data_IF_117208281830
#
_entry.id   IF_117208281830
#
_cell.length_a   1.000
_cell.length_b   1.000
_cell.length_c   1.000
_cell.angle_alpha   90.00
_cell.angle_beta   90.00
_cell.angle_gamma   90.00
#
_symmetry.space_group_name_H-M   'P 1'
#
loop_
_entity.id
_entity.type
_entity.pdbx_description
1 polymer ?
#
# COMPACT_ATOMS: atom_id res chain seq x y z
N UNK A 1 5.64 63.63 -28.70
CA UNK A 1 5.09 64.81 -27.17
C UNK A 1 3.47 64.01 -27.77
N UNK A 2 2.70 64.55 -26.34
CA UNK A 2 1.81 63.86 -26.03
C UNK A 2 1.68 62.37 -25.61
N UNK A 3 1.09 61.20 -24.79
CA UNK A 3 1.43 61.72 -23.12
C UNK A 3 1.25 60.40 -22.97
N UNK A 4 2.69 59.90 -22.00
CA UNK A 4 2.50 58.52 -21.19
C UNK A 4 2.11 59.10 -20.02
N UNK A 5 1.13 58.92 -19.75
CA UNK A 5 0.37 58.40 -18.15
C UNK A 5 -0.82 57.70 -17.93
N UNK A 6 -0.92 56.66 -18.04
CA UNK A 6 -1.99 55.82 -17.51
C UNK A 6 -1.40 54.15 -17.88
N UNK A 7 -0.47 54.17 -17.20
CA UNK A 7 -0.01 52.42 -16.94
C UNK A 7 -0.95 52.42 -15.45
N UNK A 8 -1.94 51.96 -15.31
CA UNK A 8 -2.46 51.85 -13.11
C UNK A 8 -1.15 50.46 -13.21
N UNK A 9 -0.85 51.29 -11.49
CA UNK A 9 0.18 50.41 -11.27
C UNK A 9 -0.05 49.18 -11.06
N UNK A 10 0.96 47.79 -11.51
CA UNK A 10 0.71 46.75 -11.02
C UNK A 10 1.70 47.25 -9.26
N UNK A 11 0.82 47.17 -8.54
CA UNK A 11 1.51 47.51 -7.24
C UNK A 11 2.18 46.44 -6.50
N UNK A 12 3.37 46.52 -6.69
CA UNK A 12 4.57 45.93 -6.40
C UNK A 12 4.31 45.32 -5.21
N UNK A 13 3.45 43.74 -4.65
CA UNK A 13 3.30 42.69 -3.87
C UNK A 13 4.80 43.26 -3.26
N UNK A 14 4.46 42.91 -1.88
CA UNK A 14 6.24 43.33 -0.92
C UNK A 14 6.77 41.82 -0.87
N UNK A 15 7.81 41.98 -1.66
CA UNK A 15 8.65 40.64 -1.30
C UNK A 15 9.18 40.54 0.49
N UNK A 16 7.93 39.90 1.18
CA UNK A 16 7.70 39.32 2.08
C UNK A 16 8.52 37.54 2.01
N UNK A 17 9.75 37.60 2.47
CA UNK A 17 10.15 36.31 3.00
C UNK A 17 9.79 35.70 3.83
N UNK A 18 8.15 35.47 3.94
CA UNK A 18 7.75 34.58 4.79
C UNK A 18 6.17 33.45 4.01
N UNK A 19 6.30 32.79 3.59
CA UNK A 19 4.93 31.83 3.23
C UNK A 19 3.81 31.95 4.31
N UNK A 20 3.61 32.46 5.39
CA UNK A 20 2.71 32.59 6.08
C UNK A 20 1.16 33.20 5.63
N UNK A 21 1.18 33.94 4.52
CA UNK A 21 0.26 34.71 4.08
C UNK A 21 -0.91 33.87 3.28
N UNK A 22 -0.29 32.87 3.22
CA UNK A 22 -1.70 31.62 2.17
C UNK A 22 -2.72 30.89 3.54
N UNK A 23 -2.19 30.89 4.62
CA UNK A 23 -3.59 30.15 5.76
C UNK A 23 -3.32 30.92 6.60
N UNK A 24 -3.77 32.21 6.96
CA UNK A 24 -3.80 33.04 8.54
C UNK A 24 -4.65 32.50 9.33
N UNK A 25 -5.83 32.09 9.08
CA UNK A 25 -6.80 31.78 9.71
C UNK A 25 -7.24 30.25 10.34
N UNK A 26 -6.16 29.25 9.52
CA UNK A 26 -6.31 27.48 9.48
C UNK A 26 -5.22 27.60 11.06
N UNK A 27 -4.94 28.79 11.51
CA UNK A 27 -3.71 28.55 12.14
C UNK A 27 -4.50 29.15 13.62
N UNK A 28 -6.33 29.67 13.77
CA UNK A 28 -6.53 30.21 14.76
C UNK A 28 -7.59 29.55 15.32
N UNK A 29 -7.68 28.18 15.08
CA UNK A 29 -8.69 27.67 16.03
C UNK A 29 -7.79 26.58 16.66
N UNK A 30 -7.33 26.89 18.13
CA UNK A 30 -6.71 25.93 19.06
C UNK A 30 -7.09 24.91 19.99
N UNK A 31 -8.16 24.04 19.10
CA UNK A 31 -9.32 23.15 19.39
C UNK A 31 -9.67 22.33 18.31
N UNK A 32 -9.06 21.95 17.03
CA UNK A 32 -9.25 21.43 16.04
C UNK A 32 -9.04 19.57 16.27
N UNK A 33 -10.22 18.66 15.70
CA UNK A 33 -10.17 16.99 15.84
C UNK A 33 -9.65 17.13 14.20
N UNK A 34 -8.56 16.12 14.09
CA UNK A 34 -7.65 15.33 15.55
C UNK A 34 -6.57 16.65 15.83
N UNK A 35 -6.42 16.59 16.66
CA UNK A 35 -5.06 17.47 17.03
C UNK A 35 -3.59 17.22 16.22
N UNK A 36 -4.09 18.41 14.86
CA UNK A 36 -3.28 18.26 13.99
C UNK A 36 -2.53 19.63 14.24
N UNK A 37 -0.87 19.41 14.03
CA UNK A 37 -0.01 21.05 13.92
C UNK A 37 -0.84 21.89 13.23
N UNK A 38 0.19 22.83 13.29
CA UNK A 38 -0.16 24.48 12.21
C UNK A 38 0.27 24.04 10.80
N UNK A 39 1.22 23.59 10.78
CA UNK A 39 2.00 22.85 9.87
C UNK A 39 1.03 21.53 9.01
N UNK A 40 0.50 20.75 9.74
CA UNK A 40 -0.42 19.61 9.10
C UNK A 40 -2.19 20.18 8.89
N UNK A 41 -2.14 21.67 9.50
CA UNK A 41 -3.34 21.86 9.06
C UNK A 41 -3.19 22.87 7.35
N UNK A 42 -1.78 23.35 7.48
CA UNK A 42 -1.26 24.12 6.23
C UNK A 42 -1.49 22.63 5.02
N UNK A 43 -0.64 21.74 5.01
CA UNK A 43 -0.66 20.85 4.15
C UNK A 43 -1.76 20.04 3.92
N UNK A 44 -2.77 20.10 4.64
CA UNK A 44 -3.90 19.62 4.39
C UNK A 44 -5.05 20.49 3.25
N UNK A 45 -4.88 21.89 3.97
CA UNK A 45 -5.70 22.96 3.07
C UNK A 45 -4.79 23.27 1.65
N UNK A 46 -3.15 22.75 1.80
CA UNK A 46 -3.04 23.45 0.19
C UNK A 46 -3.53 21.97 -0.51
N UNK A 47 -3.35 20.53 0.48
CA UNK A 47 -4.86 19.88 -0.78
C UNK A 47 -5.63 19.90 -0.77
N UNK A 48 -6.50 20.32 0.10
CA UNK A 48 -7.89 20.89 -0.58
C UNK A 48 -8.03 22.18 -1.56
N UNK A 49 -6.91 22.71 -1.72
CA UNK A 49 -7.13 23.76 -2.36
C UNK A 49 -6.88 23.31 -4.22
N UNK A 50 -5.79 22.40 -4.00
CA UNK A 50 -5.60 21.39 -5.50
C UNK A 50 -6.81 20.39 -5.79
N UNK A 51 -7.44 20.00 -4.74
CA UNK A 51 -8.75 19.04 -5.15
C UNK A 51 -9.73 19.81 -5.63
N UNK A 52 -9.69 21.40 -4.90
CA UNK A 52 -11.55 22.20 -5.36
C UNK A 52 -11.07 22.84 -6.50
N UNK A 53 -9.89 23.00 -7.08
CA UNK A 53 -9.20 23.69 -8.21
C UNK A 53 -9.76 23.01 -9.60
N UNK A 54 -10.90 23.54 -10.12
CA UNK A 54 -11.73 22.94 -11.66
C UNK A 54 -10.45 23.20 -12.68
N UNK A 55 -10.27 22.20 -13.57
CA UNK A 55 -9.30 21.67 -14.28
C UNK A 55 -7.97 21.00 -13.38
N UNK A 56 -7.86 20.95 -12.53
CA UNK A 56 -6.74 19.93 -11.24
C UNK A 56 -7.64 18.66 -11.59
N UNK A 57 -6.98 17.49 -12.39
CA UNK A 57 -7.17 16.34 -11.98
C UNK A 57 -6.10 15.49 -11.82
N UNK A 58 -6.38 13.82 -11.39
CA UNK A 58 -5.31 13.03 -10.82
C UNK A 58 -3.85 13.21 -11.20
N UNK A 59 -3.85 12.88 -12.51
CA UNK A 59 -2.72 13.81 -13.29
C UNK A 59 -1.78 14.53 -13.17
N UNK A 60 -2.34 15.66 -12.81
CA UNK A 60 -1.93 17.24 -12.84
C UNK A 60 -1.45 17.05 -11.43
N UNK A 61 -2.11 16.45 -10.30
CA UNK A 61 -1.50 16.48 -8.89
C UNK A 61 -0.05 15.38 -8.74
N UNK A 62 -0.31 14.68 -9.96
CA UNK A 62 1.19 13.53 -10.28
C UNK A 62 2.54 14.74 -10.40
N UNK A 63 2.18 15.47 -11.30
CA UNK A 63 3.21 16.49 -12.43
C UNK A 63 3.48 17.32 -11.32
N UNK A 64 2.31 18.05 -10.38
CA UNK A 64 2.45 18.95 -8.93
C UNK A 64 3.70 18.43 -8.40
N UNK A 65 2.96 16.90 -7.80
CA UNK A 65 4.21 16.40 -6.39
C UNK A 65 5.54 16.73 -7.29
N UNK A 66 5.72 15.72 -8.43
CA UNK A 66 6.59 15.43 -8.64
C UNK A 66 7.51 16.84 -9.31
N UNK A 67 7.26 17.76 -9.68
CA UNK A 67 7.77 19.23 -9.72
C UNK A 67 8.17 19.83 -8.28
N UNK A 68 7.06 19.84 -7.60
CA UNK A 68 7.06 20.85 -6.22
C UNK A 68 7.57 20.20 -5.14
N UNK A 69 7.86 18.73 -4.85
CA UNK A 69 7.81 17.47 -3.79
C UNK A 69 6.47 16.98 -3.39
N UNK A 70 5.77 17.94 -3.17
CA UNK A 70 4.53 17.67 -2.32
C UNK A 70 3.48 18.97 -2.64
N UNK A 71 2.24 18.75 -2.26
CA UNK A 71 0.61 19.58 -2.21
C UNK A 71 1.08 20.87 -2.10
N UNK A 72 1.52 21.22 -0.79
CA UNK A 72 2.01 22.60 -0.40
C UNK A 72 3.37 22.97 -1.15
N UNK A 73 4.70 22.65 -1.64
CA UNK A 73 5.06 23.09 -2.09
C UNK A 73 4.52 23.36 -3.76
N UNK A 74 3.50 22.44 -4.01
CA UNK A 74 3.00 23.14 -5.48
C UNK A 74 1.89 24.29 -5.05
N UNK A 75 1.13 24.49 -4.74
CA UNK A 75 0.17 25.46 -3.82
C UNK A 75 1.22 26.65 -3.78
N UNK A 76 2.52 26.85 -3.21
CA UNK A 76 3.20 27.56 -2.74
C UNK A 76 3.86 28.38 -4.35
N UNK A 77 4.33 27.42 -5.39
CA UNK A 77 5.14 27.71 -6.40
C UNK A 77 3.97 27.84 -7.70
N UNK A 78 2.39 28.38 -7.05
CA UNK A 78 1.47 28.24 -8.20
C UNK A 78 1.61 29.14 -9.45
N UNK A 79 2.33 30.67 -9.13
CA UNK A 79 2.67 30.90 -9.90
C UNK A 79 3.47 30.95 -11.08
N UNK A 80 4.13 29.92 -10.59
CA UNK A 80 5.50 29.21 -11.66
C UNK A 80 4.47 28.22 -12.39
N UNK A 81 3.23 27.78 -11.84
CA UNK A 81 2.72 26.39 -13.16
C UNK A 81 2.51 26.54 -14.41
N UNK A 82 2.54 27.44 -14.92
CA UNK A 82 2.33 27.73 -16.41
C UNK A 82 4.01 27.92 -16.85
N UNK A 83 5.02 28.71 -16.55
CA UNK A 83 6.24 28.88 -16.76
C UNK A 83 7.01 27.40 -16.89
N UNK A 84 7.06 26.61 -15.38
CA UNK A 84 7.30 24.95 -15.55
C UNK A 84 6.88 24.22 -16.60
N UNK A 85 5.39 24.77 -17.45
CA UNK A 85 4.76 23.75 -18.37
C UNK A 85 3.93 22.88 -17.82
N UNK A 86 3.63 22.71 -16.38
CA UNK A 86 2.94 22.03 -15.46
C UNK A 86 1.58 22.28 -15.51
N UNK A 87 0.95 23.27 -16.36
CA UNK A 87 -0.29 22.97 -15.98
C UNK A 87 -0.46 24.62 -17.62
N UNK A 88 -1.77 24.93 -17.77
CA UNK A 88 -2.51 25.69 -19.15
C UNK A 88 -2.93 27.05 -18.01
N UNK A 89 -2.38 28.45 -18.41
CA UNK A 89 -2.64 29.13 -18.41
C UNK A 89 -4.20 29.36 -17.67
N UNK A 90 -5.20 28.76 -18.44
CA UNK A 90 -6.74 28.49 -17.98
C UNK A 90 -6.54 27.76 -16.83
N UNK A 91 -5.78 26.85 -16.28
CA UNK A 91 -5.90 26.02 -14.79
C UNK A 91 -5.29 27.20 -13.64
N UNK A 92 -4.33 27.55 -13.70
CA UNK A 92 -3.63 28.61 -12.82
C UNK A 92 -4.34 29.74 -12.50
N UNK A 93 -4.55 30.03 -13.48
CA UNK A 93 -5.72 31.36 -13.16
C UNK A 93 -7.13 31.15 -12.60
N UNK A 94 -7.57 29.98 -12.85
CA UNK A 94 -8.64 29.42 -11.77
C UNK A 94 -7.92 28.95 -10.36
N UNK A 95 -6.83 28.90 -10.13
CA UNK A 95 -5.80 28.40 -8.61
C UNK A 95 -5.91 29.72 -8.04
N UNK A 96 -5.58 30.55 -8.64
CA UNK A 96 -5.03 32.16 -8.43
C UNK A 96 -6.07 33.28 -8.18
N UNK A 97 -7.42 32.35 -9.18
CA UNK A 97 -8.79 33.36 -8.24
C UNK A 97 -9.61 32.79 -6.80
N UNK A 98 -8.28 31.64 -6.55
CA UNK A 98 -9.46 31.39 -5.23
C UNK A 98 -10.74 30.58 -5.46
N UNK A 99 -11.11 30.69 -6.26
CA UNK A 99 -12.59 29.68 -6.28
C UNK A 99 -12.37 28.77 -5.41
N UNK A 100 -11.45 27.74 -5.74
CA UNK A 100 -11.37 26.63 -4.54
C UNK A 100 -11.77 26.78 -3.11
N UNK A 101 -11.53 27.83 -2.58
CA UNK A 101 -11.83 28.51 -0.79
C UNK A 101 -12.97 27.90 -0.60
N UNK A 102 -13.93 28.16 -1.55
CA UNK A 102 -15.82 28.36 -0.97
C UNK A 102 -16.00 26.38 -0.91
N UNK A 103 -15.57 26.10 -1.91
CA UNK A 103 -16.08 24.77 -1.63
C UNK A 103 -15.00 23.43 -0.60
N UNK A 104 -13.63 24.11 -1.10
CA UNK A 104 -12.95 23.42 0.20
C UNK A 104 -12.89 23.65 1.53
N UNK A 105 -13.80 25.10 1.97
CA UNK A 105 -14.59 25.47 3.14
C UNK A 105 -15.97 24.51 3.61
N UNK A 106 -16.75 24.26 2.38
CA UNK A 106 -17.14 23.51 2.39
C UNK A 106 -16.81 21.70 3.07
N UNK A 107 -16.23 21.15 2.21
CA UNK A 107 -15.38 19.92 2.90
C UNK A 107 -14.82 20.06 4.21
N UNK A 108 -14.16 21.14 4.56
CA UNK A 108 -13.10 21.70 5.68
C UNK A 108 -14.46 21.15 7.06
N UNK A 109 -15.47 22.13 6.99
CA UNK A 109 -16.14 21.81 7.87
C UNK A 109 -17.31 20.64 7.85
N UNK A 110 -17.51 20.14 6.93
CA UNK A 110 -18.16 18.73 6.75
C UNK A 110 -16.82 17.68 7.30
N UNK A 111 -15.69 17.66 7.26
CA UNK A 111 -14.74 16.75 7.58
C UNK A 111 -14.77 16.72 9.31
N UNK A 112 -15.03 18.41 10.04
CA UNK A 112 -14.70 18.86 11.34
C UNK A 112 -15.60 18.21 11.77
N UNK A 113 -16.89 18.71 11.24
CA UNK A 113 -18.65 18.23 12.27
C UNK A 113 -18.79 17.21 12.19
N UNK A 114 -18.57 16.32 11.48
CA UNK A 114 -18.12 14.65 11.58
C UNK A 114 -17.10 14.06 11.93
N UNK A 115 -16.07 14.40 13.00
CA UNK A 115 -14.81 14.02 13.16
C UNK A 115 -14.16 13.23 12.04
N UNK A 116 -14.10 13.82 11.12
CA UNK A 116 -13.57 12.53 9.72
C UNK A 116 -11.71 12.85 10.05
N UNK A 117 -10.80 11.58 9.90
CA UNK A 117 -9.76 11.79 9.55
C UNK A 117 -9.00 11.36 8.63
N UNK A 118 -7.82 11.82 8.50
CA UNK A 118 -7.42 11.71 7.19
C UNK A 118 -6.24 11.45 7.64
N UNK A 119 -5.28 10.92 6.62
CA UNK A 119 -4.10 10.41 5.90
C UNK A 119 -3.28 11.04 4.97
N UNK A 120 -2.45 12.14 4.98
CA UNK A 120 -2.43 12.98 3.85
C UNK A 120 -1.29 12.71 3.56
N UNK A 121 -0.68 13.42 1.80
CA UNK A 121 0.77 13.16 1.30
C UNK A 121 1.56 13.01 2.37
N UNK A 122 2.10 13.70 2.93
CA UNK A 122 2.90 14.24 3.99
C UNK A 122 2.98 13.42 5.11
N UNK A 123 2.24 12.69 5.39
CA UNK A 123 1.57 12.30 6.92
C UNK A 123 3.04 10.62 6.67
N UNK A 124 3.25 10.63 7.41
CA UNK A 124 4.23 8.66 7.70
C UNK A 124 3.11 7.69 7.52
N UNK A 125 1.88 7.86 7.63
CA UNK A 125 1.14 6.61 7.39
C UNK A 125 0.48 6.50 5.82
N UNK A 126 1.47 7.82 5.23
CA UNK A 126 0.67 7.68 3.74
C UNK A 126 1.57 6.95 3.04
N UNK A 127 0.79 5.47 2.10
CA UNK A 127 1.36 4.54 1.70
C UNK A 127 2.48 4.82 0.50
N UNK A 128 3.08 4.54 0.56
CA UNK A 128 4.41 5.19 -0.53
C UNK A 128 4.18 4.25 -1.90
N UNK A 129 3.89 3.06 -1.77
CA UNK A 129 3.13 2.98 -3.46
C UNK A 129 1.82 3.36 -3.76
N UNK A 130 0.96 4.27 -3.27
CA UNK A 130 0.47 5.04 -3.29
C UNK A 130 0.90 6.86 -4.15
N UNK A 131 1.96 7.25 -3.54
CA UNK A 131 2.58 8.15 -4.47
C UNK A 131 2.88 7.51 -5.89
N UNK A 132 3.46 6.67 -6.15
CA UNK A 132 4.20 6.16 -7.33
C UNK A 132 3.28 5.82 -8.58
N UNK A 133 1.73 5.88 -8.11
CA UNK A 133 0.64 5.83 -9.44
C UNK A 133 0.61 7.11 -10.26
N UNK A 134 0.42 6.86 -11.38
CA UNK A 134 0.06 7.92 -12.46
C UNK A 134 -1.08 9.12 -11.56
N UNK A 135 -1.99 8.49 -11.03
CA UNK A 135 -2.81 9.62 -10.33
C UNK A 135 -2.82 9.42 -8.94
N UNK A 136 -1.67 9.94 -8.11
CA UNK A 136 -2.06 9.57 -6.69
C UNK A 136 -2.90 10.08 -5.79
N UNK A 137 -3.73 9.77 -4.87
CA UNK A 137 -4.89 10.61 -4.16
C UNK A 137 -3.87 11.88 -3.29
N UNK A 138 -4.26 13.06 -3.09
CA UNK A 138 -3.43 13.79 -2.65
C UNK A 138 -3.65 13.59 -1.27
N UNK A 139 -5.02 13.41 -0.84
CA UNK A 139 -5.26 12.55 0.75
C UNK A 139 -5.98 11.45 0.50
N UNK A 140 -6.13 10.41 2.11
CA UNK A 140 -7.35 9.94 2.05
C UNK A 140 -8.43 9.67 3.83
N UNK A 141 -9.43 9.85 3.17
CA UNK A 141 -10.61 9.92 4.47
C UNK A 141 -9.88 8.44 5.35
N UNK A 142 -10.50 7.84 6.21
CA UNK A 142 -10.03 7.12 7.01
C UNK A 142 -11.12 6.45 8.13
N UNK A 143 -11.34 5.60 8.73
CA UNK A 143 -12.27 4.97 9.74
C UNK A 143 -11.65 3.94 9.76
N UNK A 144 -10.79 3.37 11.02
CA UNK A 144 -10.29 2.37 11.69
C UNK A 144 -8.46 2.42 11.73
N UNK A 145 -8.02 1.77 12.14
CA UNK A 145 -6.15 1.78 12.34
C UNK A 145 -5.68 1.73 11.10
N UNK A 146 -4.96 3.27 11.00
CA UNK A 146 -4.05 3.43 9.55
C UNK A 146 -2.85 2.92 9.70
N UNK A 147 -2.41 1.70 11.38
CA UNK A 147 -1.01 1.26 10.68
C UNK A 147 -1.20 -0.05 9.68
N UNK A 148 -2.59 -0.46 9.59
CA UNK A 148 -2.58 -1.19 8.18
C UNK A 148 -1.87 -0.54 6.80
N UNK A 149 -1.86 0.78 6.73
CA UNK A 149 -1.15 0.81 5.64
C UNK A 149 0.36 0.81 5.56
N UNK A 150 1.16 0.17 6.37
CA UNK A 150 2.34 0.39 6.87
C UNK A 150 2.79 -1.12 6.47
N UNK A 151 1.93 -2.31 6.45
CA UNK A 151 2.11 -3.65 6.19
C UNK A 151 2.23 -3.97 4.80
N UNK A 152 3.04 -5.14 4.63
CA UNK A 152 2.48 -5.59 2.88
C UNK A 152 1.04 -6.16 2.69
N UNK A 153 0.44 -6.13 1.54
CA UNK A 153 -0.99 -6.13 1.57
C UNK A 153 -0.70 -6.95 -0.11
N UNK A 154 -1.71 -7.30 -0.25
CA UNK A 154 -2.39 -8.33 -1.26
C UNK A 154 -3.91 -7.81 -1.62
N UNK A 155 -4.10 -7.72 -2.87
CA UNK A 155 -5.69 -7.17 -3.17
C UNK A 155 -6.29 -8.39 -3.58
N UNK A 156 -7.57 -8.50 -2.62
CA UNK A 156 -8.48 -10.16 -3.06
C UNK A 156 -9.62 -9.07 -3.89
N UNK A 157 -9.94 -9.48 -5.66
CA UNK A 157 -11.07 -9.38 -6.20
C UNK A 157 -11.85 -10.14 -6.72
N UNK A 158 -13.01 -9.85 -7.08
CA UNK A 158 -13.62 -11.16 -7.96
C UNK A 158 -14.86 -10.27 -8.12
N UNK A 159 -15.73 -11.45 -9.02
CA UNK A 159 -17.52 -11.44 -8.75
C UNK A 159 -17.99 -11.14 -7.76
N UNK A 160 -18.94 -9.92 -8.37
CA UNK A 160 -20.23 -9.71 -7.69
C UNK A 160 -21.61 -10.98 -7.26
N UNK A 161 -21.00 -11.82 -7.98
CA UNK A 161 -22.24 -13.04 -8.45
C UNK A 161 -21.21 -14.31 -8.22
N UNK A 162 -20.71 -14.36 -6.84
CA UNK A 162 -20.08 -15.56 -6.97
C UNK A 162 -20.38 -16.99 -6.67
N UNK A 163 -19.95 -18.00 -7.25
CA UNK A 163 -20.40 -19.12 -6.64
C UNK A 163 -20.29 -20.14 -4.97
N UNK A 164 -20.59 -20.58 -4.24
CA UNK A 164 -20.45 -21.46 -3.15
C UNK A 164 -19.13 -21.40 -3.18
N UNK A 165 -18.25 -21.99 -3.82
CA UNK A 165 -16.88 -22.53 -3.87
C UNK A 165 -15.90 -21.09 -3.85
N UNK A 166 -16.20 -20.34 -4.65
CA UNK A 166 -15.24 -19.10 -4.86
C UNK A 166 -15.66 -18.19 -3.41
N UNK A 167 -16.66 -18.36 -2.92
CA UNK A 167 -17.35 -17.59 -1.75
C UNK A 167 -16.01 -18.07 -0.78
N UNK A 168 -16.07 -19.69 -0.14
CA UNK A 168 -15.01 -20.14 0.44
C UNK A 168 -13.77 -19.73 0.45
N UNK A 169 -13.25 -19.94 -1.28
CA UNK A 169 -12.23 -19.70 -1.54
C UNK A 169 -11.36 -18.14 -1.23
N UNK A 170 -12.86 -17.31 -1.43
CA UNK A 170 -12.39 -15.64 -0.97
C UNK A 170 -11.95 -15.71 0.32
N UNK A 171 -12.87 -16.25 0.84
CA UNK A 171 -12.51 -15.93 2.54
C UNK A 171 -11.47 -17.37 3.31
N UNK A 172 -11.05 -18.27 2.77
CA UNK A 172 -10.26 -19.10 3.02
C UNK A 172 -8.74 -18.18 2.76
N UNK A 173 -8.59 -17.60 1.29
CA UNK A 173 -7.69 -16.71 0.97
C UNK A 173 -7.44 -15.75 2.17
N UNK A 174 -8.78 -14.96 1.98
CA UNK A 174 -8.38 -13.69 3.17
C UNK A 174 -8.24 -13.83 4.40
N UNK A 175 -8.35 -15.07 5.41
CA UNK A 175 -8.12 -15.19 6.54
C UNK A 175 -6.48 -16.15 6.54
N UNK A 176 -6.58 -17.03 5.10
CA UNK A 176 -4.71 -17.52 5.49
C UNK A 176 -3.53 -16.17 5.16
N UNK A 177 -3.58 -15.57 3.90
CA UNK A 177 -3.21 -13.94 4.08
C UNK A 177 -3.35 -13.34 5.01
N UNK A 178 -4.43 -12.78 5.77
CA UNK A 178 -4.10 -12.17 7.60
C UNK A 178 -3.40 -13.27 8.23
N UNK A 179 -3.19 -13.93 8.52
CA UNK A 179 -2.89 -14.99 9.49
C UNK A 179 -1.50 -14.79 9.12
N UNK A 180 -0.89 -15.39 8.02
CA UNK A 180 0.28 -14.73 7.41
C UNK A 180 0.86 -13.50 7.38
N UNK A 181 0.46 -12.65 8.04
CA UNK A 181 0.21 -10.91 8.48
C UNK A 181 0.15 -10.23 7.30
N UNK A 182 0.05 -10.37 6.08
CA UNK A 182 -0.72 -10.10 4.86
C UNK A 182 -1.68 -9.24 5.20
N UNK A 183 -2.20 -7.72 4.94
CA UNK A 183 -3.45 -7.07 5.04
C UNK A 183 -3.86 -7.35 3.72
N UNK A 184 -4.98 -7.52 3.56
CA UNK A 184 -6.04 -7.78 2.46
C UNK A 184 -6.92 -6.42 2.00
N UNK A 185 -6.51 -6.27 1.32
CA UNK A 185 -7.34 -5.25 0.34
C UNK A 185 -8.18 -5.55 -0.93
N UNK A 186 -9.68 -4.62 -0.50
CA UNK A 186 -10.58 -5.10 -1.42
C UNK A 186 -11.24 -3.63 -1.67
N UNK A 187 -12.64 -3.75 -2.38
CA UNK A 187 -13.41 -2.67 -2.55
C UNK A 187 -14.82 -2.70 -2.24
N UNK A 188 -15.05 -3.53 -1.24
CA UNK A 188 -16.58 -3.36 -0.71
C UNK A 188 -17.46 -4.07 -1.05
N UNK A 189 -17.52 -4.42 -2.38
CA UNK A 189 -18.47 -4.78 -3.56
C UNK A 189 -18.74 -6.38 -2.59
N UNK A 190 -20.19 -6.92 -3.48
CA UNK A 190 -20.55 -7.96 -3.19
C UNK A 190 -19.92 -9.09 -3.69
N UNK A 191 -20.14 -10.30 -3.47
CA UNK A 191 -19.43 -11.70 -3.98
C UNK A 191 -18.31 -11.71 -3.16
N UNK A 192 -17.02 -11.56 -4.03
CA UNK A 192 -15.77 -11.59 -3.78
C UNK A 192 -15.02 -11.00 -2.26
N UNK A 193 -15.04 -9.63 -2.72
CA UNK A 193 -14.32 -8.90 -1.72
C UNK A 193 -14.96 -8.94 -0.76
N UNK A 194 -16.10 -9.15 -0.22
CA UNK A 194 -17.02 -9.59 0.94
C UNK A 194 -16.33 -10.54 2.01
N UNK A 195 -16.38 -11.70 1.32
CA UNK A 195 -15.98 -12.78 1.81
C UNK A 195 -14.67 -12.52 1.94
N UNK A 196 -13.97 -11.76 1.12
CA UNK A 196 -12.32 -11.73 1.70
C UNK A 196 -11.99 -10.44 3.06
N UNK A 197 -12.59 -9.53 3.03
CA UNK A 197 -12.43 -9.13 4.22
C UNK A 197 -13.13 -9.91 5.05
N UNK A 198 -14.29 -10.85 5.53
CA UNK A 198 -14.38 -11.35 6.71
C UNK A 198 -13.57 -12.36 6.48
N UNK A 199 -13.24 -12.93 5.97
CA UNK A 199 -11.85 -14.19 6.26
C UNK A 199 -10.36 -13.36 6.82
N UNK A 200 -10.16 -12.12 6.70
CA UNK A 200 -9.12 -11.51 6.57
C UNK A 200 -9.33 -10.96 7.58
N UNK A 201 -11.02 -10.49 8.50
CA UNK A 201 -11.00 -10.15 9.88
C UNK A 201 -10.60 -11.33 11.25
N UNK A 202 -9.77 -12.38 10.31
CA UNK A 202 -10.12 -13.23 11.87
C UNK A 202 -8.57 -13.31 11.60
N UNK A 203 -7.31 -13.04 11.16
CA UNK A 203 -6.18 -12.90 11.07
C UNK A 203 -5.46 -11.70 11.45
N UNK A 204 -4.13 -11.28 12.07
CA UNK A 204 -3.79 -10.52 12.46
C UNK A 204 -3.47 -9.32 11.13
N UNK A 205 -3.17 -9.49 10.43
CA UNK A 205 -2.87 -8.72 9.02
C UNK A 205 -4.64 -8.00 8.72
N UNK A 206 -5.40 -8.55 8.93
CA UNK A 206 -6.98 -7.71 8.91
C UNK A 206 -6.96 -7.33 7.93
N UNK A 207 -8.01 -6.46 7.66
CA UNK A 207 -8.11 -5.90 6.29
C UNK A 207 -8.87 -4.29 5.90
N UNK A 208 -8.40 -3.61 4.70
CA UNK A 208 -8.40 -2.40 4.48
C UNK A 208 -9.42 -2.53 3.05
N UNK A 209 -10.87 -1.75 3.71
CA UNK A 209 -12.03 -1.53 2.13
C UNK A 209 -11.40 -0.04 1.54
N UNK A 210 -11.21 -0.13 0.48
CA UNK A 210 -11.44 1.03 -0.36
C UNK A 210 -12.40 1.82 -0.89
N UNK A 211 -13.50 2.63 -0.34
CA UNK A 211 -14.72 2.71 -0.91
C UNK A 211 -14.97 3.93 -2.34
N UNK A 212 -15.77 3.77 -2.76
CA UNK A 212 -16.21 4.35 -4.19
C UNK A 212 -16.72 5.34 -3.79
N UNK A 213 -17.17 5.54 -2.68
CA UNK A 213 -18.21 6.21 -2.25
C UNK A 213 -17.42 7.51 -0.68
N UNK A 214 -18.26 8.50 -0.34
CA UNK A 214 -17.70 9.16 0.89
C UNK A 214 -17.73 8.24 2.22
N UNK A 215 -16.80 8.40 2.98
CA UNK A 215 -16.64 7.53 4.22
C UNK A 215 -18.01 7.69 4.80
N UNK A 216 -19.32 8.57 4.66
CA UNK A 216 -20.62 8.23 5.31
C UNK A 216 -21.55 8.15 4.29
N UNK A 217 -20.72 7.31 3.20
CA UNK A 217 -21.81 6.11 2.42
C UNK A 217 -21.46 5.04 2.22
N UNK A 218 -22.48 4.07 2.72
CA UNK A 218 -21.88 2.50 2.74
C UNK A 218 -22.85 2.29 1.66
N UNK A 219 -22.24 1.66 0.44
CA UNK A 219 -22.32 0.66 -0.34
C UNK A 219 -21.52 -0.64 -0.78
N UNK A 220 -22.15 -1.69 -0.97
CA UNK A 220 -23.41 -1.58 -1.26
C UNK A 220 -24.46 -1.92 0.15
N UNK A 221 -25.36 -0.98 0.44
CA UNK A 221 -26.12 -1.36 2.13
C UNK A 221 -26.24 -2.83 2.50
N UNK A 222 -26.71 -3.82 1.85
CA UNK A 222 -26.25 -5.26 2.21
C UNK A 222 -25.05 -6.00 2.80
N UNK A 223 -23.71 -4.65 2.34
CA UNK A 223 -22.56 -5.00 3.48
C UNK A 223 -22.53 -4.04 4.72
N UNK A 224 -23.55 -3.47 5.17
CA UNK A 224 -23.52 -2.45 6.48
C UNK A 224 -22.76 -3.27 7.71
N UNK A 225 -22.81 -4.42 8.06
CA UNK A 225 -22.54 -5.52 8.76
C UNK A 225 -20.80 -5.14 8.53
N UNK A 226 -20.14 -5.63 7.08
CA UNK A 226 -19.01 -5.71 6.86
C UNK A 226 -17.84 -4.43 6.93
N UNK A 227 -18.73 -3.34 7.11
CA UNK A 227 -18.28 -1.95 7.28
C UNK A 227 -18.03 -1.42 8.37
N UNK A 228 -19.17 -1.81 9.12
CA UNK A 228 -19.16 -1.92 10.84
C UNK A 228 -17.29 -2.35 11.61
N UNK A 229 -17.57 -4.25 11.14
CA UNK A 229 -16.24 -5.05 11.41
C UNK A 229 -15.27 -4.11 11.43
N UNK A 230 -15.08 -3.63 9.57
CA UNK A 230 -14.06 -2.85 9.19
C UNK A 230 -13.42 -1.80 10.55
N UNK A 231 -14.80 -0.65 10.36
CA UNK A 231 -14.51 0.07 11.52
C UNK A 231 -13.97 0.15 12.73
N UNK A 232 -14.00 -1.32 13.16
CA UNK A 232 -13.73 -1.44 14.36
C UNK A 232 -12.47 -2.49 14.83
N UNK A 233 -12.15 -3.10 13.33
CA UNK A 233 -10.43 -3.86 14.00
C UNK A 233 -9.95 -4.13 12.43
N UNK A 234 -10.26 -2.99 11.26
CA UNK A 234 -9.61 -3.13 10.32
C UNK A 234 -9.22 -1.76 9.54
N UNK A 235 -9.66 -1.13 8.58
CA UNK A 235 -9.63 0.13 8.04
C UNK A 235 -10.30 0.17 6.71
N UNK A 236 -10.77 1.12 7.02
CA UNK A 236 -11.80 1.82 5.44
C UNK A 236 -11.57 3.41 5.37
N UNK A 237 -10.54 3.36 4.05
CA UNK A 237 -10.01 4.68 3.27
C UNK A 237 -11.02 4.57 1.87
N UNK A 238 -11.38 5.71 1.84
CA UNK A 238 -11.61 6.60 0.60
C UNK A 238 -11.03 8.64 0.06
N UNK A 239 -10.90 8.17 -1.40
CA UNK A 239 -10.39 9.63 -1.85
C UNK A 239 -11.87 10.34 -1.84
N UNK A 240 -13.18 10.10 -1.88
CA UNK A 240 -14.18 10.74 -2.66
C UNK A 240 -14.21 11.63 -1.20
N UNK A 241 -15.23 13.10 -0.86
CA UNK A 241 -15.51 13.72 -0.34
C UNK A 241 -16.42 13.42 0.32
N UNK A 242 -16.87 13.89 1.69
CA UNK A 242 -18.48 13.40 2.65
C UNK A 242 -19.62 13.63 1.92
N UNK A 243 -20.18 12.86 1.61
CA UNK A 243 -21.50 12.69 0.84
C UNK A 243 -21.33 12.15 -0.28
N UNK A 244 -20.55 11.73 -0.62
CA UNK A 244 -20.70 11.40 -2.11
C UNK A 244 -21.09 9.94 -2.50
N UNK A 245 -22.25 10.29 -3.22
CA UNK A 245 -23.02 9.19 -3.15
C UNK A 245 -22.31 7.71 -4.62
N UNK A 246 -22.61 6.59 -4.16
CA UNK A 246 -22.28 5.47 -4.93
C UNK A 246 -22.76 5.97 -6.80
N UNK A 247 -21.69 6.01 -7.72
CA UNK A 247 -21.65 6.39 -8.90
C UNK A 247 -20.71 5.30 -9.69
N UNK A 248 -21.51 4.81 -11.14
CA UNK A 248 -20.94 3.60 -11.42
C UNK A 248 -19.20 4.17 -12.03
N UNK A 249 -19.37 5.85 -12.35
CA UNK A 249 -17.75 6.41 -12.64
C UNK A 249 -16.67 6.35 -11.50
N UNK A 250 -16.83 6.25 -10.28
CA UNK A 250 -16.34 6.06 -9.08
C UNK A 250 -15.58 5.01 -8.70
N UNK A 251 -16.27 3.50 -9.41
CA UNK A 251 -15.14 2.22 -9.21
C UNK A 251 -14.43 2.07 -10.11
N UNK A 252 -13.92 2.27 -11.19
CA UNK A 252 -12.99 2.43 -11.76
C UNK A 252 -11.62 2.64 -11.42
N UNK A 253 -12.67 4.76 -10.96
CA UNK A 253 -11.10 5.25 -10.27
C UNK A 253 -10.91 5.09 -8.84
N UNK A 254 -11.50 4.27 -8.05
CA UNK A 254 -10.99 3.97 -6.62
C UNK A 254 -10.45 2.32 -6.91
N UNK A 255 -10.56 1.65 -7.81
CA UNK A 255 -9.86 0.30 -8.29
C UNK A 255 -8.37 1.05 -8.35
N UNK A 256 -7.40 1.45 -8.83
CA UNK A 256 -5.85 1.89 -9.08
C UNK A 256 -6.10 2.21 -7.37
N UNK A 257 -6.14 2.45 -6.63
CA UNK A 257 -6.17 2.55 -5.22
C UNK A 257 -5.55 0.86 -4.55
N UNK A 258 -6.87 0.02 -4.98
CA UNK A 258 -6.76 -1.37 -4.14
C UNK A 258 -5.70 -1.95 -5.00
N UNK A 259 -5.32 -1.93 -6.24
CA UNK A 259 -4.50 -2.38 -6.85
C UNK A 259 -2.63 -1.95 -6.55
N UNK A 260 -3.11 -0.86 -6.59
CA UNK A 260 -1.68 -0.41 -6.09
C UNK A 260 -1.07 -0.39 -4.26
N UNK A 261 -1.86 -0.44 -3.31
CA UNK A 261 -1.70 -0.58 -2.36
C UNK A 261 -1.09 -1.89 -2.33
N UNK A 262 -1.62 -3.05 -3.15
CA UNK A 262 -1.20 -4.17 -2.90
C UNK A 262 0.42 -4.69 -3.55
N UNK A 263 1.31 -5.78 -2.75
CA UNK A 263 2.02 -5.96 -4.09
C UNK A 263 1.69 -6.78 -4.93
N UNK A 264 0.43 -7.38 -5.11
CA UNK A 264 -0.06 -8.03 -5.72
C UNK A 264 -1.33 -8.22 -5.93
N UNK A 265 -2.10 -8.64 -7.02
CA UNK A 265 -3.93 -8.90 -7.11
C UNK A 265 -4.21 -10.14 -7.32
N UNK A 266 -4.83 -10.74 -6.63
CA UNK A 266 -5.14 -12.23 -6.84
C UNK A 266 -6.94 -11.63 -7.29
N UNK A 267 -7.02 -12.32 -8.43
CA UNK A 267 -8.81 -12.75 -8.76
C UNK A 267 -9.39 -14.01 -8.30
N UNK A 268 -10.66 -13.96 -7.52
CA UNK A 268 -10.82 -15.40 -6.91
C UNK A 268 -12.03 -15.94 -8.22
N UNK A 269 -12.56 -14.84 -8.33
CA UNK A 269 -13.74 -15.91 -9.34
C UNK A 269 -13.92 -14.78 -10.56
N UNK A 270 -13.85 -14.43 -11.86
CA UNK A 270 -14.37 -13.79 -12.54
C UNK A 270 -14.98 -14.15 -14.12
N UNK A 271 -15.98 -14.06 -14.64
CA UNK A 271 -16.08 -14.01 -15.98
C UNK A 271 -15.76 -13.30 -16.84
N UNK A 272 -16.11 -13.42 -18.19
CA UNK A 272 -15.31 -12.72 -18.97
C UNK A 272 -16.24 -11.39 -18.74
N UNK A 273 -15.12 -10.42 -19.41
CA UNK A 273 -15.75 -8.89 -18.89
C UNK A 273 -15.90 -8.48 -17.48
N UNK A 274 -15.58 -9.13 -16.87
CA UNK A 274 -15.88 -8.42 -15.58
C UNK A 274 -14.85 -7.50 -15.39
N UNK A 275 -15.42 -6.48 -14.01
CA UNK A 275 -14.68 -5.47 -13.32
C UNK A 275 -13.37 -5.70 -13.00
N UNK A 276 -13.28 -6.67 -11.94
CA UNK A 276 -12.19 -7.47 -11.43
C UNK A 276 -11.03 -7.33 -12.53
N UNK A 277 -11.10 -7.90 -13.94
CA UNK A 277 -10.26 -7.87 -14.94
C UNK A 277 -9.73 -6.80 -15.51
N UNK A 278 -10.34 -5.19 -14.83
CA UNK A 278 -9.93 -4.21 -15.47
C UNK A 278 -9.15 -3.65 -13.80
N UNK A 279 -8.76 -4.31 -12.51
CA UNK A 279 -8.48 -4.25 -11.79
C UNK A 279 -6.98 -4.82 -12.20
N UNK A 280 -7.20 -6.01 -12.64
CA UNK A 280 -5.90 -7.32 -12.71
C UNK A 280 -4.82 -6.51 -13.94
N UNK A 281 -5.56 -5.87 -15.05
CA UNK A 281 -4.73 -4.70 -15.95
C UNK A 281 -3.91 -3.59 -14.97
N UNK A 282 -4.72 -2.87 -14.59
CA UNK A 282 -4.17 -1.88 -13.63
C UNK A 282 -3.23 -2.09 -12.84
N UNK A 283 -3.52 -3.33 -12.36
CA UNK A 283 -2.30 -3.49 -11.57
C UNK A 283 -0.67 -4.25 -12.07
N UNK A 284 -1.07 -4.94 -13.73
CA UNK A 284 0.20 -5.08 -14.42
C UNK A 284 1.01 -3.25 -14.89
N UNK A 285 -0.37 -2.40 -14.61
CA UNK A 285 0.53 -1.00 -15.22
C UNK A 285 1.09 -0.48 -14.22
N UNK A 286 0.74 -0.68 -13.36
CA UNK A 286 1.56 -0.33 -11.72
C UNK A 286 2.47 -0.97 -11.51
N UNK A 287 3.32 -2.34 -12.14
CA UNK A 287 4.23 -3.05 -11.83
C UNK A 287 3.77 -4.37 -10.76
N UNK A 288 2.81 -4.39 -10.57
CA UNK A 288 1.76 -5.29 -9.60
C UNK A 288 1.99 -6.73 -10.27
N UNK A 289 2.17 -7.79 -9.62
CA UNK A 289 2.24 -9.17 -9.63
C UNK A 289 0.01 -9.68 -9.79
N UNK A 290 0.14 -10.45 -10.70
CA UNK A 290 -1.42 -10.37 -11.23
C UNK A 290 -1.33 -12.49 -10.88
N UNK A 291 -2.49 -12.75 -9.73
CA UNK A 291 -2.78 -13.71 -9.44
C UNK A 291 -3.88 -13.87 -10.09
N UNK A 292 -4.50 -15.54 -10.64
CA UNK A 292 -5.63 -15.82 -10.66
C UNK A 292 -5.97 -17.04 -9.86
N UNK A 293 -6.83 -17.57 -9.16
CA UNK A 293 -7.05 -18.73 -9.11
C UNK A 293 -7.18 -19.56 -10.07
N UNK A 294 -6.89 -21.26 -9.77
CA UNK A 294 -7.35 -21.83 -10.52
C UNK A 294 -8.71 -22.66 -10.76
N UNK A 295 -9.76 -22.44 -12.06
CA UNK A 295 -10.54 -22.88 -11.76
C UNK A 295 -10.74 -24.51 -11.20
N UNK A 296 -11.71 -24.76 -10.09
CA UNK A 296 -12.49 -26.11 -10.17
C UNK A 296 -12.09 -26.69 -11.76
N UNK A 297 -12.22 -28.32 -11.35
CA UNK A 297 -12.67 -29.18 -12.80
C UNK A 297 -14.53 -28.44 -13.00
N UNK A 298 -14.34 -28.11 -14.91
CA UNK A 298 -15.84 -28.00 -15.07
C UNK A 298 -16.75 -26.68 -14.03
N UNK A 299 -16.04 -25.70 -13.74
CA UNK A 299 -16.44 -24.78 -13.13
C UNK A 299 -16.98 -23.28 -13.88
N UNK A 300 -18.44 -23.44 -14.37
CA UNK A 300 -18.91 -22.15 -14.43
C UNK A 300 -18.40 -20.48 -13.88
N UNK A 301 -18.29 -19.67 -14.56
CA UNK A 301 -17.48 -18.41 -13.85
C UNK A 301 -16.27 -17.92 -14.14
N UNK A 302 -15.34 -18.78 -14.22
CA UNK A 302 -14.18 -18.76 -14.12
C UNK A 302 -13.16 -18.74 -15.64
N UNK A 303 -14.02 -17.97 -16.35
CA UNK A 303 -14.25 -17.70 -17.99
C UNK A 303 -12.61 -16.88 -17.72
N UNK A 304 -12.60 -15.98 -16.93
CA UNK A 304 -11.93 -15.00 -16.84
C UNK A 304 -10.47 -14.97 -16.06
N UNK A 305 -10.57 -16.06 -15.21
CA UNK A 305 -9.51 -16.44 -14.24
C UNK A 305 -8.57 -17.30 -15.75
N UNK A 306 -9.60 -17.98 -15.89
CA UNK A 306 -8.59 -18.96 -16.72
C UNK A 306 -8.39 -17.94 -18.29
N UNK A 307 -8.48 -16.99 -18.52
CA UNK A 307 -8.03 -15.84 -19.90
C UNK A 307 -6.93 -15.25 -19.01
N UNK A 308 -7.07 -14.64 -17.95
CA UNK A 308 -5.87 -14.33 -16.96
C UNK A 308 -4.76 -14.81 -16.97
N UNK A 309 -4.77 -16.48 -16.97
CA UNK A 309 -3.87 -16.99 -16.82
C UNK A 309 -3.27 -17.61 -18.31
N UNK A 310 -4.22 -17.35 -18.97
CA UNK A 310 -3.08 -17.52 -20.69
C UNK A 310 -2.83 -16.39 -20.97
N UNK A 311 -3.38 -15.48 -19.92
CA UNK A 311 -2.53 -14.04 -20.56
C UNK A 311 -1.19 -13.84 -19.62
N UNK A 312 -0.76 -14.82 -19.22
CA UNK A 312 0.69 -14.85 -17.96
C UNK A 312 0.50 -14.46 -16.40
N UNK A 313 -0.89 -14.23 -15.58
CA UNK A 313 -1.34 -14.27 -14.40
C UNK A 313 -1.25 -15.61 -13.85
N UNK A 314 -0.38 -15.41 -12.71
CA UNK A 314 0.39 -16.56 -11.87
C UNK A 314 -0.71 -18.00 -11.27
N UNK A 315 -0.86 -18.80 -11.45
CA UNK A 315 -2.04 -19.52 -10.95
C UNK A 315 -2.06 -19.78 -9.76
N UNK A 316 -3.06 -19.74 -8.49
CA UNK A 316 -3.01 -19.68 -7.83
C UNK A 316 -4.07 -20.78 -7.13
N UNK A 317 -3.94 -21.92 -5.79
CA UNK A 317 -5.13 -22.26 -5.24
C UNK A 317 -4.64 -21.97 -3.70
N UNK A 318 -4.07 -21.29 -3.05
CA UNK A 318 -4.00 -21.05 -1.64
C UNK A 318 -3.56 -19.56 -1.71
N UNK A 319 -3.44 -19.23 -0.26
CA UNK A 319 -2.92 -18.11 -0.13
C UNK A 319 -0.95 -18.34 0.37
N UNK A 320 -1.14 -19.62 -0.09
CA UNK A 320 0.26 -19.90 0.22
C UNK A 320 1.52 -20.21 -0.69
N UNK A 321 0.65 -20.12 -2.06
CA UNK A 321 1.43 -19.60 -4.00
C UNK A 321 1.75 -18.44 -3.33
N UNK A 322 0.75 -17.76 -2.69
CA UNK A 322 0.96 -16.15 -3.26
C UNK A 322 2.19 -15.63 -2.45
N UNK A 323 1.77 -16.06 -0.96
CA UNK A 323 3.13 -15.60 -0.07
C UNK A 323 4.81 -16.37 -0.77
N UNK A 324 4.50 -17.73 -1.44
CA UNK A 324 5.75 -17.84 -1.62
C UNK A 324 6.05 -17.30 -2.79
N UNK A 325 5.20 -16.60 -3.99
CA UNK A 325 5.53 -15.81 -4.95
C UNK A 325 5.71 -14.72 -4.73
N UNK A 326 5.93 -14.12 -3.56
CA UNK A 326 5.89 -12.79 -2.96
C UNK A 326 6.77 -12.84 -2.08
N UNK A 327 7.45 -13.91 -1.69
CA UNK A 327 8.22 -13.74 -0.80
C UNK A 327 9.95 -12.85 -1.15
N UNK A 328 10.13 -13.20 -2.01
CA UNK A 328 11.53 -12.36 -2.43
C UNK A 328 10.76 -10.66 -2.28
N UNK A 329 9.85 -10.16 -2.49
CA UNK A 329 9.63 -8.82 -2.55
C UNK A 329 9.26 -8.33 -1.43
N UNK A 330 8.65 -9.43 -0.18
CA UNK A 330 8.59 -9.39 1.12
C UNK A 330 9.92 -9.05 2.05
N UNK A 331 10.60 -10.11 1.10
CA UNK A 331 12.07 -9.88 1.93
C UNK A 331 12.72 -8.54 1.81
N UNK A 332 12.64 -7.87 0.31
CA UNK A 332 13.18 -6.85 0.09
C UNK A 332 12.52 -5.57 1.04
N UNK A 333 11.31 -5.74 1.00
CA UNK A 333 10.51 -4.43 1.87
C UNK A 333 10.96 -4.21 3.66
N UNK A 334 11.17 -5.55 4.13
CA UNK A 334 11.80 -6.27 4.95
C UNK A 334 13.13 -5.39 5.62
N UNK A 335 14.01 -5.48 4.33
CA UNK A 335 15.36 -5.29 4.32
C UNK A 335 15.62 -4.00 4.22
N UNK A 336 14.18 -2.67 4.28
CA UNK A 336 14.72 -1.25 3.59
C UNK A 336 14.69 -0.90 2.35
N UNK A 337 14.88 -2.13 1.70
CA UNK A 337 15.38 -1.64 0.20
C UNK A 337 14.20 -1.11 -0.81
N UNK A 338 14.43 -0.08 -0.68
CA UNK A 338 13.54 0.44 -1.91
C UNK A 338 13.44 -0.33 -3.34
N UNK A 339 12.77 0.04 -3.89
CA UNK A 339 12.39 -0.78 -4.90
C UNK A 339 13.19 -0.15 -5.89
N UNK A 340 13.91 -1.08 -6.79
CA UNK A 340 14.36 -0.18 -8.11
C UNK A 340 13.35 -1.46 -8.96
N UNK A 341 12.47 -0.15 -9.63
CA UNK A 341 11.39 -0.82 -11.25
C UNK A 341 12.26 -1.39 -11.98
N UNK A 342 12.92 -2.65 -12.04
CA UNK A 342 13.43 -2.89 -13.39
C UNK A 342 12.35 -4.16 -14.12
N UNK A 343 11.58 -3.79 -14.68
CA UNK A 343 10.17 -4.42 -15.89
C UNK A 343 11.67 -5.57 -16.61
N UNK A 344 11.42 -6.93 -15.91
CA UNK A 344 11.69 -7.85 -17.39
C UNK A 344 10.63 -7.86 -17.91
N UNK A 345 10.51 -7.43 -18.92
CA UNK A 345 9.37 -8.05 -20.09
C UNK A 345 9.88 -9.86 -20.53
N UNK A 346 9.70 -10.29 -19.88
CA UNK A 346 9.38 -11.78 -20.56
C UNK A 346 8.44 -11.69 -22.25
N UNK A 347 9.41 -12.00 -23.03
CA UNK A 347 9.21 -11.84 -24.53
C UNK A 347 7.91 -11.77 -25.01
N UNK A 348 7.29 -11.58 -25.79
CA UNK A 348 6.32 -11.66 -26.71
C UNK A 348 6.23 -12.62 -28.06
N UNK A 349 5.13 -13.60 -27.94
CA UNK A 349 5.28 -14.48 -28.89
C UNK A 349 5.49 -14.02 -30.47
N UNK A 350 6.60 -14.34 -31.13
CA UNK A 350 6.87 -13.95 -32.32
C UNK A 350 6.89 -15.50 -33.12
N UNK A 351 5.70 -15.38 -34.17
CA UNK A 351 5.71 -16.68 -34.74
C UNK A 351 6.39 -16.26 -36.10
N UNK A 352 7.30 -17.28 -36.27
CA UNK A 352 8.17 -17.54 -37.67
C UNK A 352 8.90 -18.93 -37.94
N UNK A 353 8.57 -20.28 -37.72
CA UNK A 353 9.33 -21.18 -39.28
C UNK A 353 11.05 -20.92 -38.85
N UNK A 354 11.07 -22.06 -38.86
CA UNK A 354 11.96 -23.42 -39.64
C UNK A 354 13.75 -23.32 -39.79
N UNK A 355 14.54 -23.80 -39.46
CA UNK A 355 15.93 -24.66 -39.75
C UNK A 355 16.92 -24.95 -38.81
N UNK A 356 17.59 -25.57 -39.34
CA UNK A 356 18.40 -26.49 -38.30
C UNK A 356 20.00 -25.87 -37.61
N UNK A 357 21.01 -26.70 -36.71
CA UNK A 357 21.87 -26.37 -35.97
C UNK A 357 23.01 -26.38 -36.33
N UNK A 358 23.57 -25.84 -35.55
CA UNK A 358 25.28 -25.76 -35.91
C UNK A 358 25.74 -25.71 -34.03
N UNK A 359 27.02 -26.90 -34.39
CA UNK A 359 28.00 -27.14 -32.95
C UNK A 359 28.73 -26.49 -32.14
N UNK A 360 29.56 -27.13 -31.20
CA UNK A 360 30.38 -26.83 -30.43
C UNK A 360 31.00 -25.52 -29.54
N UNK A 361 31.66 -25.68 -28.51
CA UNK A 361 32.69 -25.17 -27.66
C UNK A 361 32.64 -24.90 -26.12
N UNK A 362 33.70 -26.51 -25.61
CA UNK A 362 34.14 -26.18 -24.56
C UNK A 362 35.17 -25.10 -24.10
N UNK A 363 34.77 -24.53 -23.40
CA UNK A 363 36.44 -24.33 -22.49
C UNK A 363 36.19 -23.74 -20.76
N UNK A 364 37.02 -24.77 -19.98
CA UNK A 364 37.04 -24.43 -18.35
C UNK A 364 38.18 -24.01 -18.34
N UNK A 365 38.36 -22.64 -16.99
CA UNK A 365 39.60 -23.00 -16.45
C UNK A 365 39.32 -21.76 -15.34
N UNK A 366 40.28 -21.59 -14.45
CA UNK A 366 40.27 -22.40 -12.70
C UNK A 366 41.11 -21.81 -11.44
N UNK A 367 41.01 -21.56 -10.57
CA UNK A 367 42.00 -21.61 -9.16
C UNK A 367 42.82 -20.25 -9.07
N UNK A 368 42.77 -19.73 -7.78
CA UNK A 368 43.57 -20.10 -7.12
C UNK A 368 43.25 -18.85 -5.97
N UNK A 369 43.87 -20.08 -4.46
CA UNK A 369 43.77 -19.59 -3.19
C UNK A 369 44.48 -18.12 -2.14
N UNK A 370 44.52 -17.90 -1.14
CA UNK A 370 45.65 -17.04 -0.40
C UNK A 370 44.94 -17.55 1.15
N UNK A 371 45.94 -18.21 2.25
CA UNK A 371 45.61 -18.27 3.69
C UNK A 371 46.26 -16.58 4.23
N UNK A 372 46.64 -16.58 5.66
CA UNK A 372 46.20 -16.73 7.28
C UNK A 372 46.93 -16.07 8.12
N UNK A 373 46.33 -15.87 9.29
CA UNK A 373 47.25 -15.33 10.27
C UNK A 373 46.30 -14.51 11.62
N UNK A 374 47.28 -15.61 13.02
CA UNK A 374 46.51 -15.42 13.77
C UNK A 374 47.72 -14.14 14.64
N UNK A 375 47.22 -13.37 15.81
CA UNK A 375 46.92 -14.20 17.74
C UNK A 375 47.01 -13.23 18.27
N UNK A 376 46.27 -13.11 19.64
CA UNK A 376 46.35 -12.91 21.52
C UNK A 376 45.09 -12.46 22.12
N UNK A 377 45.43 -13.09 23.11
CA UNK A 377 44.26 -12.78 24.23
C UNK A 377 44.14 -12.71 25.34
N UNK A 378 43.36 -11.46 25.79
CA UNK A 378 42.61 -12.00 27.46
C UNK A 378 42.36 -10.58 27.95
N UNK A 379 41.64 -10.84 29.18
CA UNK A 379 40.37 -11.53 29.95
C UNK A 379 39.16 -10.47 30.33
N UNK A 380 37.77 -11.03 30.02
CA UNK A 380 36.75 -10.55 30.10
C UNK A 380 35.87 -11.46 29.89
N UNK A 381 35.74 -12.59 30.37
CA UNK A 381 34.93 -13.96 29.37
C UNK A 381 33.88 -14.48 30.20
N UNK A 382 33.45 -13.76 30.80
CA UNK A 382 31.87 -14.45 31.34
C UNK A 382 30.38 -14.09 30.65
N UNK A 383 30.25 -12.81 30.66
CA UNK A 383 28.78 -12.44 29.64
C UNK A 383 29.14 -12.72 28.32
N UNK A 384 30.18 -12.40 27.62
CA UNK A 384 30.26 -12.35 26.03
C UNK A 384 30.27 -13.74 25.76
N UNK A 385 30.55 -14.79 26.66
CA UNK A 385 30.48 -15.59 25.91
C UNK A 385 29.74 -16.78 25.60
N UNK A 386 28.38 -16.49 26.69
CA UNK A 386 27.10 -16.23 26.35
C UNK A 386 26.48 -16.05 24.80
N UNK A 387 26.60 -14.82 24.41
CA UNK A 387 26.25 -14.13 23.53
C UNK A 387 27.17 -14.70 22.45
N UNK A 388 28.59 -15.08 22.06
CA UNK A 388 29.03 -15.57 21.28
C UNK A 388 29.05 -17.67 21.18
N UNK A 389 28.95 -17.98 22.47
CA UNK A 389 28.68 -19.17 22.18
C UNK A 389 27.15 -19.69 21.46
N UNK A 390 25.96 -18.65 21.79
CA UNK A 390 24.23 -19.02 20.93
C UNK A 390 24.86 -18.34 19.62
N UNK A 391 25.73 -16.94 19.38
CA UNK A 391 25.82 -16.89 17.98
C UNK A 391 26.55 -17.84 16.44
N UNK A 392 27.37 -18.87 17.69
CA UNK A 392 28.17 -20.11 16.88
C UNK A 392 27.59 -20.88 16.81
N UNK A 393 25.96 -21.38 17.31
CA UNK A 393 25.30 -22.32 17.20
C UNK A 393 24.14 -22.62 16.44
N UNK A 394 23.51 -21.16 15.74
CA UNK A 394 22.83 -21.15 14.94
C UNK A 394 23.53 -20.01 13.86
N UNK A 395 23.52 -20.60 12.52
CA UNK A 395 24.03 -19.66 11.06
C UNK A 395 22.72 -19.29 10.85
N UNK A 396 21.92 -18.53 11.26
CA UNK A 396 20.60 -17.66 11.50
C UNK A 396 20.45 -16.87 9.48
N UNK A 397 19.68 -17.16 8.32
CA UNK A 397 19.84 -17.17 7.19
C UNK A 397 19.87 -15.31 7.57
N UNK A 398 20.43 -14.51 7.01
CA UNK A 398 20.51 -12.83 6.83
C UNK A 398 19.33 -11.93 6.76
N UNK A 399 18.42 -12.73 6.49
CA UNK A 399 17.32 -12.03 6.18
C UNK A 399 16.72 -12.19 8.13
N UNK A 400 16.88 -12.98 8.35
CA UNK A 400 16.74 -12.85 9.86
C UNK A 400 17.13 -11.56 11.13
N UNK A 401 18.42 -11.41 10.85
CA UNK A 401 18.79 -10.32 11.38
C UNK A 401 18.95 -10.68 13.02
N UNK A 402 19.33 -9.39 13.67
CA UNK A 402 19.14 -9.41 15.11
C UNK A 402 17.80 -9.18 15.81
N UNK A 403 17.02 -9.15 15.09
CA UNK A 403 15.80 -9.48 15.47
C UNK A 403 14.57 -10.76 15.70
N UNK A 404 15.68 -11.35 14.84
CA UNK A 404 15.29 -12.66 15.35
C UNK A 404 15.82 -13.71 15.81
N UNK A 405 17.52 -13.15 16.83
CA UNK A 405 17.72 -13.69 17.55
C UNK A 405 17.19 -13.43 18.67
N UNK A 406 16.90 -12.04 18.95
CA UNK A 406 16.18 -11.43 20.32
C UNK A 406 14.82 -12.29 20.33
N UNK A 407 14.33 -12.53 19.19
CA UNK A 407 12.87 -13.19 19.64
C UNK A 407 13.22 -14.57 20.30
N UNK A 408 13.88 -15.25 19.10
CA UNK A 408 14.29 -17.03 19.27
C UNK A 408 14.56 -16.99 20.88
N UNK A 409 15.92 -15.84 21.45
CA UNK A 409 15.97 -15.86 22.62
C UNK A 409 15.02 -15.82 23.92
N UNK A 410 14.06 -15.84 23.90
CA UNK A 410 13.02 -15.17 24.37
C UNK A 410 12.27 -16.09 24.64
N UNK A 411 12.06 -17.20 23.47
CA UNK A 411 11.40 -18.57 23.27
C UNK A 411 11.89 -19.59 24.13
N UNK A 412 11.33 -20.45 25.31
CA UNK A 412 12.26 -21.51 25.34
C UNK A 412 12.11 -23.03 24.45
N UNK A 413 13.11 -23.45 24.86
CA UNK A 413 12.86 -24.83 23.62
C UNK A 413 11.72 -25.76 23.94
N UNK A 414 10.97 -26.10 23.04
CA UNK A 414 9.84 -26.25 23.33
C UNK A 414 8.61 -26.19 24.29
N UNK A 415 8.75 -24.77 24.46
CA UNK A 415 7.60 -23.91 24.94
C UNK A 415 6.43 -23.55 23.67
N UNK A 416 4.92 -23.41 23.99
CA UNK A 416 4.08 -22.86 22.98
C UNK A 416 3.61 -21.90 23.83
N UNK A 417 4.34 -20.44 23.36
CA UNK A 417 4.32 -19.22 23.38
C UNK A 417 3.03 -18.22 22.91
N UNK A 418 2.00 -17.15 23.32
CA UNK A 418 1.26 -16.54 22.55
C UNK A 418 2.15 -15.68 22.29
N UNK A 419 1.99 -14.66 21.10
CA UNK A 419 2.36 -13.92 20.37
C UNK A 419 2.23 -12.26 21.09
N UNK A 420 1.51 -12.43 22.13
CA UNK A 420 1.32 -11.12 22.83
C UNK A 420 2.52 -10.78 24.04
N UNK A 421 2.38 -12.25 24.59
CA UNK A 421 3.07 -12.40 25.24
C UNK A 421 4.77 -12.32 25.01
N UNK A 422 4.97 -12.50 23.75
CA UNK A 422 6.30 -12.21 23.19
C UNK A 422 6.72 -10.33 23.05
N UNK A 423 5.72 -10.34 22.31
CA UNK A 423 5.24 -9.12 22.43
C UNK A 423 5.34 -7.80 23.52
N UNK A 424 4.88 -8.56 24.87
CA UNK A 424 5.29 -7.79 26.03
C UNK A 424 6.86 -8.29 26.79
N UNK A 425 7.29 -9.54 26.55
CA UNK A 425 8.62 -9.72 26.82
C UNK A 425 9.92 -9.04 26.59
N UNK A 426 9.57 -8.97 24.49
CA UNK A 426 10.18 -8.06 24.14
C UNK A 426 10.36 -6.69 23.90
N UNK A 427 9.23 -6.03 24.47
CA UNK A 427 9.23 -4.38 24.15
C UNK A 427 8.54 -4.32 22.56
N UNK A 428 7.71 -5.29 22.30
CA UNK A 428 8.16 -4.73 21.07
C UNK A 428 5.98 -4.58 20.33
N UNK A 429 6.29 -3.92 19.25
CA UNK A 429 4.77 -4.08 18.90
C UNK A 429 4.16 -5.61 18.34
N UNK A 430 3.53 -6.06 18.70
CA UNK A 430 2.87 -7.27 18.06
C UNK A 430 2.78 -7.16 16.51
N UNK A 431 2.89 -6.48 15.91
CA UNK A 431 3.04 -6.19 14.40
C UNK A 431 4.47 -6.54 13.97
N UNK A 432 5.09 -5.94 14.83
CA UNK A 432 6.92 -6.21 14.30
C UNK A 432 7.09 -7.57 15.01
N UNK A 433 6.62 -8.35 16.22
CA UNK A 433 6.96 -9.53 16.58
C UNK A 433 6.38 -10.37 15.39
N UNK A 434 5.08 -10.38 14.79
CA UNK A 434 4.18 -11.14 14.00
C UNK A 434 4.94 -11.51 12.72
N UNK A 435 5.40 -10.21 12.10
CA UNK A 435 6.36 -10.08 10.94
C UNK A 435 7.63 -10.86 11.29
N UNK A 436 8.20 -10.81 12.26
CA UNK A 436 9.43 -11.63 12.74
C UNK A 436 9.40 -13.35 12.68
N UNK A 437 8.34 -13.30 13.33
CA UNK A 437 7.78 -14.85 13.51
C UNK A 437 7.53 -15.44 12.13
N UNK A 438 6.50 -14.60 10.87
CA UNK A 438 6.54 -15.25 9.78
C UNK A 438 7.86 -15.34 9.01
N UNK A 439 9.07 -14.83 9.32
CA UNK A 439 10.39 -14.82 9.28
C UNK A 439 11.15 -15.91 9.41
N UNK A 440 10.39 -16.04 10.65
CA UNK A 440 11.43 -17.53 11.33
C UNK A 440 10.43 -18.78 11.14
N UNK A 441 9.43 -18.87 10.76
CA UNK A 441 8.57 -19.98 10.35
C UNK A 441 8.48 -20.16 8.45
N UNK A 442 8.99 -19.07 8.29
CA UNK A 442 9.13 -19.30 6.78
C UNK A 442 10.96 -19.95 6.85
N UNK A 443 11.39 -19.92 7.55
CA UNK A 443 13.03 -19.98 7.91
C UNK A 443 13.13 -21.40 8.69
N UNK A 444 11.88 -22.18 9.01
CA UNK A 444 11.62 -23.34 9.32
C UNK A 444 12.17 -23.55 11.10
N UNK A 445 12.27 -22.28 11.14
CA UNK A 445 13.58 -21.90 13.21
C UNK A 445 11.82 -21.87 13.97
N UNK A 446 10.75 -21.63 13.38
CA UNK A 446 9.58 -21.46 14.54
C UNK A 446 8.47 -21.99 13.56
N UNK A 447 7.93 -22.89 14.48
CA UNK A 447 6.29 -23.00 13.85
C UNK A 447 5.03 -22.66 14.68
N UNK A 448 4.47 -21.88 13.87
CA UNK A 448 3.08 -21.79 14.04
C UNK A 448 1.95 -23.03 14.43
N UNK A 449 1.27 -22.50 15.69
CA UNK A 449 0.11 -23.47 16.28
C UNK A 449 -1.03 -22.48 16.11
N UNK A 450 -2.53 -23.02 15.76
CA UNK A 450 -3.96 -22.45 16.44
C UNK A 450 -4.14 -21.70 17.57
N UNK A 451 -4.49 -20.57 17.20
CA UNK A 451 -4.59 -19.32 18.28
C UNK A 451 -3.60 -19.03 18.60
N UNK A 452 -2.80 -18.19 17.01
CA UNK A 452 -1.64 -17.08 17.38
C UNK A 452 -0.02 -17.54 18.83
N UNK A 453 0.32 -18.84 18.65
CA UNK A 453 0.92 -19.57 19.50
C UNK A 453 2.20 -19.64 18.53
N UNK A 454 3.30 -19.80 19.17
CA UNK A 454 4.18 -20.46 18.49
C UNK A 454 5.11 -20.99 19.17
N UNK A 455 5.81 -21.86 18.96
CA UNK A 455 7.31 -22.93 19.34
C UNK A 455 8.80 -23.00 18.34
N UNK A 456 9.64 -22.72 19.60
CA UNK A 456 11.29 -23.11 18.24
C UNK A 456 11.27 -24.39 17.44
N UNK A 457 11.66 -24.13 16.00
CA UNK A 457 11.36 -25.37 14.81
C UNK A 457 12.83 -26.46 15.59
N UNK A 458 12.16 -27.50 15.90
CA UNK A 458 13.04 -28.63 15.66
C UNK A 458 14.27 -28.73 15.06
#
# INVERSE_FOLDING_TARGET
>A
MKDIRDQGSFDTYPDSSEGSAFFPWALAEEHAWPTRTPEELRQMWASFALRHTAGLGVRTWRRLADRYGDPMGAVLAARRWVVDGVVSEKVAREFLSDSWRETARQEWDAVRDRGFALVLWTDPEYPQCLKEIAGPPLYLYRLGNPRLLQGPCVAVVGSRQVSDWGRAMAYDLGRDLSNAGVTVVSGMAKGVDRHAHLGAMTGIGSSIAVLGTGPDRIYPPSNRDVFHTLTHGGLVITEFSPGVAPAAGNFPVRNRIISALGLGVVVVEARRKSGALITARQALEQGREVFAVTPPENAVGFEGCAELIDDGAIPVRSARDIVAELGPLLEAELQGKSRKTGAKARGKPTSGRSGPPDTNGLQKTSDKYYQDGGKSISPDSSSENLKQTLSRALTLPASVGDDGLSLLSTMEDGAVVHVDELAERLEWDVSRVSRVLLLLEMEGLVKQWPGMRYSKGT
#
